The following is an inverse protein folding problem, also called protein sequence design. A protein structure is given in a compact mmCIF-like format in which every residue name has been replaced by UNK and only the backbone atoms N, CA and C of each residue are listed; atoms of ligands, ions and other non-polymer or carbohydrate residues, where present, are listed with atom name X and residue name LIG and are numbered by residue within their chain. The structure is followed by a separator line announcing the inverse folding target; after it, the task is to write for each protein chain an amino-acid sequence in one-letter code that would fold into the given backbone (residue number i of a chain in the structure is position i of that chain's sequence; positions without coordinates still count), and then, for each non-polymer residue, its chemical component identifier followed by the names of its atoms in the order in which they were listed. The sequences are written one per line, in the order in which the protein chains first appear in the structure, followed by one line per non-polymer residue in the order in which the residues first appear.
data_IF_036033279408
#
_entry.id   IF_036033279408
#
_cell.length_a   1.000
_cell.length_b   1.000
_cell.length_c   1.000
_cell.angle_alpha   90.00
_cell.angle_beta   90.00
_cell.angle_gamma   90.00
#
_symmetry.space_group_name_H-M   'P 1'
#
loop_
_entity.id
_entity.type
_entity.pdbx_description
1 polymer ?
#
# COMPACT_ATOMS: atom_id res chain seq x y z
N UNK A 1 -24.47 -6.53 9.86
CA UNK A 1 -23.51 -6.06 9.00
C UNK A 1 -22.31 -6.11 9.98
N UNK A 2 -21.46 -6.57 9.01
CA UNK A 2 -20.06 -7.44 9.73
C UNK A 2 -19.03 -6.50 9.51
N UNK A 3 -18.58 -6.61 10.79
CA UNK A 3 -17.47 -4.73 10.80
C UNK A 3 -16.54 -5.02 9.96
N UNK A 4 -16.48 -4.16 9.65
CA UNK A 4 -15.22 -3.54 8.43
C UNK A 4 -14.27 -4.09 8.87
N UNK A 5 -13.12 -5.04 8.19
CA UNK A 5 -11.70 -5.60 8.57
C UNK A 5 -10.79 -4.22 8.72
N UNK A 6 -9.79 -3.79 9.60
CA UNK A 6 -9.49 -3.63 9.79
C UNK A 6 -7.87 -3.93 9.03
N UNK A 7 -6.93 -3.18 8.45
CA UNK A 7 -5.80 -2.62 7.99
C UNK A 7 -4.95 -3.65 8.34
N UNK A 8 -4.21 -4.62 8.35
CA UNK A 8 -2.76 -5.04 9.55
C UNK A 8 -2.15 -3.97 9.51
N UNK A 9 -1.21 -3.44 10.96
CA UNK A 9 -0.45 -3.09 10.65
C UNK A 9 1.09 -3.29 10.46
N UNK A 10 1.82 -1.92 10.03
CA UNK A 10 3.03 -2.45 9.41
C UNK A 10 4.02 -1.35 10.23
N UNK A 11 4.92 -0.55 9.49
CA UNK A 11 5.67 0.22 10.64
C UNK A 11 5.06 1.59 10.57
N UNK A 12 4.88 1.75 12.19
CA UNK A 12 3.65 2.97 12.54
C UNK A 12 3.81 4.35 11.63
N UNK A 13 5.23 5.21 11.39
CA UNK A 13 5.46 5.94 10.65
C UNK A 13 4.73 5.89 9.54
N UNK A 14 4.94 4.58 8.61
CA UNK A 14 4.27 4.20 6.98
C UNK A 14 2.75 4.62 7.49
N UNK A 15 2.34 3.75 8.47
CA UNK A 15 0.39 3.59 9.04
C UNK A 15 0.04 4.98 8.91
N UNK A 16 0.76 5.67 9.75
CA UNK A 16 0.06 6.94 10.22
C UNK A 16 0.73 7.55 8.88
N UNK A 17 1.36 7.62 8.13
CA UNK A 17 1.36 8.47 6.72
C UNK A 17 0.36 8.06 5.84
N UNK A 18 0.06 6.76 5.66
CA UNK A 18 -0.89 6.09 5.17
C UNK A 18 -2.30 6.42 5.28
N UNK A 19 -2.54 7.14 6.51
CA UNK A 19 -3.76 7.18 7.00
C UNK A 19 -4.59 8.30 6.33
N UNK A 20 -3.79 9.38 5.90
CA UNK A 20 -4.44 10.73 4.72
C UNK A 20 -4.44 10.16 3.54
N UNK A 21 -4.63 8.56 2.88
CA UNK A 21 -5.32 8.03 1.43
C UNK A 21 -5.71 7.32 1.85
N UNK A 22 -6.26 6.60 2.98
CA UNK A 22 -7.16 5.59 3.40
C UNK A 22 -8.52 5.61 2.23
N UNK A 23 -8.97 6.70 2.22
CA UNK A 23 -10.22 7.19 1.66
C UNK A 23 -10.30 6.53 0.30
N UNK A 24 -8.99 6.85 -0.17
CA UNK A 24 -8.83 6.53 -1.85
C UNK A 24 -8.93 5.11 -1.84
N UNK A 25 -8.46 4.27 -1.11
CA UNK A 25 -8.79 3.12 -1.43
C UNK A 25 -10.50 2.40 -0.72
N UNK A 26 -11.16 1.18 -2.16
CA UNK A 26 -12.59 1.34 -1.30
C UNK A 26 -12.76 -0.22 -1.00
N UNK A 27 -11.37 -0.76 -0.82
CA UNK A 27 -11.62 -2.03 -0.59
C UNK A 27 -9.76 -2.14 0.95
N UNK A 28 -10.06 -2.74 2.09
CA UNK A 28 -8.81 -2.82 2.89
C UNK A 28 -7.64 -3.64 2.33
N UNK A 29 -8.02 -4.51 1.09
CA UNK A 29 -6.37 -5.21 0.91
C UNK A 29 -6.08 -4.45 -0.15
N UNK A 30 -6.32 -3.46 -1.23
CA UNK A 30 -5.79 -2.23 -2.01
C UNK A 30 -4.94 -1.64 -1.04
N UNK A 31 -5.61 -0.99 0.17
CA UNK A 31 -4.89 -0.17 1.36
C UNK A 31 -3.98 -0.78 1.54
N UNK A 32 -4.17 -2.26 2.20
CA UNK A 32 -2.76 -2.88 2.94
C UNK A 32 -1.66 -3.50 1.60
N UNK A 33 -2.17 -3.46 0.75
CA UNK A 33 -1.13 -3.76 -0.51
C UNK A 33 -0.69 -2.53 -0.66
N UNK A 34 -1.23 -1.03 -0.86
CA UNK A 34 -0.22 0.09 -0.31
C UNK A 34 0.64 0.13 0.40
N UNK A 35 0.46 0.01 1.80
CA UNK A 35 1.34 0.65 2.79
C UNK A 35 2.61 -0.81 2.71
N UNK A 36 2.06 -1.80 2.14
CA UNK A 36 3.18 -2.66 1.80
C UNK A 36 4.01 -2.73 0.81
N UNK A 37 3.83 -1.58 -0.36
CA UNK A 37 4.50 -1.37 -1.47
C UNK A 37 5.50 -0.10 -0.76
N UNK A 38 4.77 0.89 0.46
CA UNK A 38 5.62 2.03 0.72
C UNK A 38 6.61 1.49 1.67
N UNK A 39 6.49 0.18 2.56
CA UNK A 39 7.10 -0.48 3.05
C UNK A 39 8.62 -1.00 2.54
N UNK A 40 8.37 -1.35 1.40
CA UNK A 40 9.05 -2.37 0.57
C UNK A 40 9.90 -0.91 -0.18
N UNK A 41 9.80 -0.07 -0.39
CA UNK A 41 10.13 1.12 -1.34
C UNK A 41 11.28 1.67 -0.70
N UNK A 42 10.87 1.75 0.91
CA UNK A 42 11.93 2.07 1.69
C UNK A 42 12.93 1.17 2.66
N UNK A 43 12.68 0.03 2.33
CA UNK A 43 13.36 -1.10 3.07
C UNK A 43 14.87 -0.93 2.08
N UNK A 44 16.23 -1.66 2.64
CA UNK A 44 17.40 -1.62 2.05
C UNK A 44 17.11 -3.10 1.28
N UNK A 45 16.52 -2.83 0.10
CA UNK A 45 17.07 -3.83 -0.92
C UNK A 45 17.39 -3.42 -2.53
N UNK A 46 18.42 -4.12 -2.66
CA UNK A 46 19.26 -4.38 -3.60
C UNK A 46 18.78 -3.99 -5.12
N UNK A 47 17.16 -4.43 -5.39
CA UNK A 47 16.36 -4.15 -6.57
C UNK A 47 15.30 -3.97 -5.81
N UNK A 48 14.39 -2.73 -6.39
CA UNK A 48 12.78 -2.50 -6.22
C UNK A 48 12.03 -2.92 -6.73
N UNK A 49 12.28 -4.48 -7.40
CA UNK A 49 11.19 -4.98 -8.04
C UNK A 49 9.82 -5.58 -7.54
N UNK A 50 8.58 -5.54 -7.63
CA UNK A 50 7.70 -5.63 -7.14
C UNK A 50 7.46 -7.45 -6.51
N UNK A 51 8.61 -8.45 -7.05
CA UNK A 51 8.41 -9.50 -6.73
C UNK A 51 9.43 -9.75 -5.63
N UNK A 52 11.09 -8.46 -5.50
CA UNK A 52 11.51 -8.33 -4.43
C UNK A 52 11.01 -7.33 -3.38
N UNK A 53 10.39 -6.66 -3.62
CA UNK A 53 8.99 -5.63 -2.20
C UNK A 53 8.25 -6.75 -1.76
N UNK A 54 7.65 -7.72 -2.27
CA UNK A 54 6.51 -8.83 -2.05
C UNK A 54 7.29 -9.81 -1.28
N UNK A 55 8.45 -10.16 -1.51
CA UNK A 55 9.04 -11.14 -0.84
C UNK A 55 9.64 -10.34 0.80
N UNK A 56 10.31 -9.34 0.89
CA UNK A 56 10.59 -8.48 1.70
C UNK A 56 9.65 -8.30 3.04
N UNK A 57 8.19 -8.16 2.49
CA UNK A 57 7.13 -7.52 3.25
C UNK A 57 6.81 -8.70 3.54
N UNK A 58 6.82 -9.94 2.67
CA UNK A 58 5.37 -10.88 3.01
C UNK A 58 4.25 -11.18 2.92
N UNK A 59 4.30 -10.07 1.53
CA UNK A 59 2.90 -9.92 0.51
C UNK A 59 3.08 -10.82 -0.84
N UNK A 60 2.28 -11.07 -1.30
CA UNK A 60 1.69 -11.60 -3.27
C UNK A 60 2.42 -10.30 -4.18
N UNK A 61 3.62 -10.67 -4.55
CA UNK A 61 3.80 -9.78 -6.10
C UNK A 61 2.75 -9.86 -7.11
N UNK A 62 2.04 -10.35 -7.12
CA UNK A 62 0.78 -10.63 -7.98
C UNK A 62 -0.29 -9.51 -7.35
N UNK A 63 -0.88 -9.46 -6.24
CA UNK A 63 -1.27 -8.57 -5.61
C UNK A 63 -0.98 -7.06 -5.76
N UNK A 64 0.44 -6.98 -5.33
CA UNK A 64 1.49 -5.78 -5.41
C UNK A 64 1.16 -5.12 -7.22
N UNK A 65 1.32 -5.58 -8.30
CA UNK A 65 0.84 -5.61 -9.26
C UNK A 65 -0.52 -5.10 -9.53
N UNK A 66 -1.66 -6.01 -8.96
CA UNK A 66 -2.91 -5.85 -9.51
C UNK A 66 -3.27 -4.33 -8.98
N UNK A 67 -2.92 -3.97 -7.26
CA UNK A 67 -2.98 -2.46 -6.86
C UNK A 67 -2.45 -1.40 -7.83
N UNK A 68 -1.25 -1.73 -8.19
CA UNK A 68 -0.90 -0.60 -9.47
C UNK A 68 -1.19 -0.57 -10.60
N UNK A 69 -1.77 -1.55 -11.56
CA UNK A 69 -2.55 -1.68 -12.57
C UNK A 69 -4.10 -1.76 -12.54
N UNK A 70 -4.74 -2.28 -11.42
CA UNK A 70 -6.01 -2.32 -11.71
C UNK A 70 -6.29 -2.38 -10.40
N UNK A 71 -6.36 -1.54 -9.67
CA UNK A 71 -7.25 -1.55 -8.37
C UNK A 71 -7.46 0.22 -8.80
N UNK A 72 -9.12 0.40 -8.40
CA UNK A 72 -9.35 1.61 -8.92
C UNK A 72 -9.34 2.32 -7.46
N UNK A 73 -8.49 3.36 -7.84
CA UNK A 73 -7.95 4.22 -6.58
C UNK A 73 -7.16 5.34 -7.34
N UNK A 74 -7.65 6.60 -7.07
CA UNK A 74 -6.67 7.72 -8.47
C UNK A 74 -5.02 8.09 -7.80
N UNK A 75 -4.86 8.08 -8.87
CA UNK A 75 -3.24 8.54 -8.82
C UNK A 75 -3.47 10.24 -8.57
N UNK A 76 -4.04 10.45 -9.67
CA UNK A 76 -4.60 11.94 -9.24
C UNK A 76 -4.26 12.59 -7.60
N UNK A 77 -5.26 12.26 -7.21
CA UNK A 77 -5.63 12.48 -5.97
C UNK A 77 -4.48 11.98 -4.86
N UNK A 78 -3.79 11.02 -4.78
CA UNK A 78 -2.75 10.65 -4.23
C UNK A 78 -1.99 11.42 -4.53
N UNK A 79 -1.23 12.31 -5.61
CA UNK A 79 -0.31 13.42 -6.06
C UNK A 79 -0.48 14.71 -5.21
N UNK A 80 -2.30 14.83 -5.03
CA UNK A 80 -2.61 16.30 -4.56
C UNK A 80 -2.03 16.09 -3.29
N UNK A 81 -2.53 15.00 -2.57
CA UNK A 81 -2.42 15.40 -1.27
C UNK A 81 -0.89 14.98 -0.77
N UNK A 82 -0.13 14.27 -1.90
CA UNK A 82 1.48 13.97 -1.63
C UNK A 82 2.18 15.05 -1.44
N UNK A 83 2.94 15.19 0.31
CA UNK A 83 3.52 17.12 0.39
C UNK A 83 2.86 18.21 0.42
N UNK A 84 1.97 18.40 1.07
CA UNK A 84 1.52 19.21 1.69
C UNK A 84 2.37 19.25 3.11
#
# INVERSE_FOLDING_TARGET
MSKARQALPTVTFVDEYCQLYQDLFPDVRSFEHFKYLLVGMLSELKRKTLPAIAKAVGADAQALHHLLANAPWSVQELRTRRLT
#
